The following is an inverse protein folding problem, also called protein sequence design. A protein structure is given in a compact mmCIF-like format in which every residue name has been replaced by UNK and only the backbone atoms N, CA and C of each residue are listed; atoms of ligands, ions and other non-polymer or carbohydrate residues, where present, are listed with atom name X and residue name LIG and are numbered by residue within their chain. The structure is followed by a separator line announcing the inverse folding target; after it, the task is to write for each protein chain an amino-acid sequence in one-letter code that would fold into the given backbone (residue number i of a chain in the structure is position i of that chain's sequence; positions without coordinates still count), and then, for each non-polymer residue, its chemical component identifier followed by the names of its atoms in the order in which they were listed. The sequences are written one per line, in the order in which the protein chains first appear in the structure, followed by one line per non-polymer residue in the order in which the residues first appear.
data_IF_762885797930
#
_entry.id   IF_762885797930
#
_cell.length_a   1.000
_cell.length_b   1.000
_cell.length_c   1.000
_cell.angle_alpha   90.00
_cell.angle_beta   90.00
_cell.angle_gamma   90.00
#
_symmetry.space_group_name_H-M   'P 1'
#
loop_
_entity.id
_entity.type
_entity.pdbx_description
1 polymer ?
#
# COMPACT_ATOMS: atom_id res chain seq x y z
N UNK A 1 16.14 -6.08 -11.82
CA UNK A 1 16.26 -6.75 -10.01
C UNK A 1 15.38 -6.43 -9.62
N UNK A 2 14.34 -4.84 -9.57
CA UNK A 2 13.60 -5.19 -8.75
C UNK A 2 11.93 -5.96 -8.64
N UNK A 3 11.72 -6.12 -10.34
CA UNK A 3 10.46 -7.56 -10.52
C UNK A 3 10.52 -8.89 -10.27
N UNK A 4 11.85 -9.37 -10.48
CA UNK A 4 12.37 -10.44 -10.02
C UNK A 4 12.33 -10.69 -8.62
N UNK A 5 12.75 -9.66 -7.68
CA UNK A 5 13.08 -9.95 -6.18
C UNK A 5 11.23 -9.36 -5.85
N UNK A 6 10.56 -9.61 -6.81
CA UNK A 6 9.03 -9.65 -6.31
C UNK A 6 7.84 -7.83 -5.81
N UNK A 7 9.31 -7.31 -6.73
CA UNK A 7 9.04 -5.91 -6.27
C UNK A 7 9.01 -4.78 -7.68
N UNK A 8 7.83 -5.29 -8.08
CA UNK A 8 7.20 -4.99 -9.77
C UNK A 8 6.52 -3.43 -9.53
N UNK A 9 6.67 -3.11 -8.11
CA UNK A 9 6.18 -1.54 -7.56
C UNK A 9 7.48 -0.76 -7.55
N UNK A 10 8.61 -0.74 -7.87
CA UNK A 10 9.76 -0.96 -8.00
C UNK A 10 10.34 -0.79 -9.75
N UNK A 11 9.52 -1.54 -10.63
CA UNK A 11 10.03 -1.72 -11.62
C UNK A 11 10.40 -0.65 -12.47
N UNK A 12 12.06 -0.77 -12.78
CA UNK A 12 12.66 0.70 -13.70
C UNK A 12 12.49 0.92 -14.86
N UNK A 13 12.52 -0.63 -15.93
CA UNK A 13 11.87 -0.84 -17.23
C UNK A 13 10.67 -0.42 -17.29
N UNK A 14 9.89 -0.67 -16.55
CA UNK A 14 8.26 -0.28 -17.04
C UNK A 14 8.11 -1.49 -17.95
N UNK A 15 8.18 -2.49 -17.95
CA UNK A 15 7.82 -3.86 -18.77
C UNK A 15 6.37 -4.39 -17.96
N UNK A 16 6.44 -3.91 -16.27
CA UNK A 16 5.22 -4.26 -15.76
C UNK A 16 3.92 -4.54 -16.23
N UNK A 17 3.12 -5.69 -15.71
CA UNK A 17 1.56 -5.43 -16.31
C UNK A 17 0.71 -4.82 -15.29
N UNK A 18 -0.34 -4.55 -15.70
CA UNK A 18 -1.08 -4.16 -14.31
C UNK A 18 -2.43 -4.53 -15.03
N UNK A 19 -3.17 -5.57 -13.99
CA UNK A 19 -4.57 -6.39 -14.50
C UNK A 19 -5.57 -5.23 -14.70
N UNK A 20 -6.16 -4.80 -15.82
CA UNK A 20 -7.50 -4.07 -16.12
C UNK A 20 -6.68 -2.68 -16.86
N UNK A 21 -5.54 -2.29 -16.77
CA UNK A 21 -4.77 -0.98 -17.10
C UNK A 21 -3.94 -1.55 -18.46
N UNK A 22 -2.63 -2.67 -18.14
CA UNK A 22 -1.73 -2.32 -18.86
C UNK A 22 -1.37 -4.10 -18.77
N UNK A 23 -1.58 -4.02 -20.19
CA UNK A 23 -0.95 -5.46 -20.45
C UNK A 23 -1.52 -6.84 -19.67
N UNK A 24 -2.84 -7.03 -19.44
CA UNK A 24 -3.53 -7.83 -18.45
C UNK A 24 -5.09 -7.47 -18.51
N UNK A 25 -5.86 -8.54 -18.73
CA UNK A 25 -7.29 -8.20 -18.46
C UNK A 25 -7.14 -7.74 -16.84
N UNK A 26 -8.58 -7.36 -17.06
CA UNK A 26 -9.09 -7.00 -15.31
C UNK A 26 -9.81 -8.05 -14.43
N UNK A 27 -10.53 -7.74 -13.53
CA UNK A 27 -11.43 -8.48 -12.41
C UNK A 27 -12.94 -8.49 -12.99
N UNK A 28 -13.18 -7.48 -13.46
CA UNK A 28 -15.06 -7.38 -13.97
C UNK A 28 -15.40 -8.64 -14.62
N UNK A 29 -15.54 -9.84 -14.43
CA UNK A 29 -15.80 -10.55 -14.99
C UNK A 29 -16.21 -11.99 -14.18
N UNK A 30 -17.29 -13.27 -13.97
CA UNK A 30 -17.80 -13.52 -13.70
C UNK A 30 -16.76 -14.68 -12.80
N UNK A 31 -15.70 -15.22 -13.31
CA UNK A 31 -14.21 -15.69 -12.78
C UNK A 31 -13.17 -15.36 -13.37
N UNK A 32 -12.09 -15.70 -13.21
CA UNK A 32 -11.09 -15.83 -12.96
C UNK A 32 -9.92 -16.64 -12.87
N UNK A 33 -9.02 -17.16 -13.53
CA UNK A 33 -7.71 -17.57 -12.81
C UNK A 33 -6.70 -16.66 -13.02
N UNK A 34 -6.06 -17.27 -11.63
CA UNK A 34 -4.82 -16.62 -11.40
C UNK A 34 -4.22 -17.42 -10.71
N UNK A 35 -2.27 -16.66 -10.42
CA UNK A 35 -1.52 -17.23 -9.74
C UNK A 35 -1.97 -17.10 -8.24
N UNK A 36 -1.31 -18.46 -7.34
CA UNK A 36 -1.99 -18.34 -6.23
C UNK A 36 -1.03 -17.14 -5.23
N UNK A 37 0.69 -17.25 -5.74
CA UNK A 37 1.36 -16.24 -5.43
C UNK A 37 0.94 -14.65 -5.19
N UNK A 38 0.04 -14.41 -5.87
CA UNK A 38 -0.93 -13.04 -6.30
C UNK A 38 -2.01 -13.18 -5.67
N UNK A 39 -2.65 -14.21 -4.93
CA UNK A 39 -3.65 -14.01 -4.06
C UNK A 39 -4.15 -13.95 -2.65
N UNK A 40 -4.45 -12.75 -2.01
CA UNK A 40 -3.98 -12.00 -0.67
C UNK A 40 -5.67 -12.85 0.03
N UNK A 41 -5.95 -14.19 0.94
CA UNK A 41 -6.90 -14.26 1.80
C UNK A 41 -7.65 -13.44 2.54
N UNK A 42 -8.58 -13.39 2.26
CA UNK A 42 -9.09 -12.18 3.19
C UNK A 42 -10.20 -13.00 4.33
N UNK A 43 -9.63 -12.55 5.69
CA UNK A 43 -10.72 -12.97 6.55
C UNK A 43 -12.17 -12.56 6.81
N UNK A 44 -13.13 -13.78 6.90
CA UNK A 44 -14.59 -13.75 6.48
C UNK A 44 -15.53 -12.45 7.19
N UNK A 45 -15.05 -11.79 8.01
CA UNK A 45 -14.96 -10.65 8.86
C UNK A 45 -14.99 -9.28 8.20
N UNK A 46 -13.86 -9.14 7.24
CA UNK A 46 -13.82 -7.80 6.35
C UNK A 46 -14.76 -7.95 4.99
N UNK A 47 -15.21 -9.21 4.82
CA UNK A 47 -15.82 -9.53 3.24
C UNK A 47 -16.03 -7.63 2.68
N UNK A 48 -17.26 -7.28 3.64
CA UNK A 48 -18.19 -6.66 3.15
C UNK A 48 -16.90 -4.87 2.91
N UNK A 49 -15.63 -5.15 3.33
CA UNK A 49 -15.22 -3.97 2.94
C UNK A 49 -13.70 -4.57 2.16
N UNK A 50 -13.40 -5.65 2.18
CA UNK A 50 -12.15 -6.01 1.68
C UNK A 50 -11.57 -5.33 0.07
N UNK A 51 -12.98 -4.77 -0.31
CA UNK A 51 -12.95 -4.03 -1.98
C UNK A 51 -11.60 -3.10 -1.63
N UNK A 52 -11.41 -2.34 -0.39
CA UNK A 52 -11.07 -1.13 0.21
C UNK A 52 -9.38 -1.54 0.11
N UNK A 53 -8.76 -2.99 0.36
CA UNK A 53 -7.64 -3.10 0.73
C UNK A 53 -6.38 -2.73 -0.49
N UNK A 54 -7.29 -2.83 -1.35
CA UNK A 54 -6.14 -2.32 -3.16
C UNK A 54 -5.73 -1.10 -3.00
N UNK A 55 -7.10 -0.31 -2.61
CA UNK A 55 -6.86 1.30 -2.60
C UNK A 55 -5.69 1.87 -1.62
N UNK A 56 -5.81 0.64 -0.12
CA UNK A 56 -5.41 1.10 0.93
C UNK A 56 -3.70 0.78 0.70
N UNK A 57 -3.26 -0.29 0.12
CA UNK A 57 -2.36 -1.08 0.15
C UNK A 57 -1.29 0.19 -0.47
N UNK A 58 -1.70 1.10 -1.77
CA UNK A 58 -1.03 2.14 -2.11
C UNK A 58 -0.78 2.69 -1.03
N UNK A 59 -1.54 3.44 0.17
CA UNK A 59 -1.40 4.43 1.29
C UNK A 59 -0.49 3.56 2.12
N UNK A 60 -0.33 2.12 2.40
CA UNK A 60 0.12 1.88 3.22
C UNK A 60 1.98 1.45 2.53
N UNK A 61 1.84 1.42 1.44
CA UNK A 61 3.71 1.20 0.52
C UNK A 61 4.21 2.67 1.26
N UNK A 62 3.33 3.94 0.57
CA UNK A 62 4.02 5.09 1.23
C UNK A 62 4.32 5.30 1.71
N UNK A 63 3.64 4.89 3.21
CA UNK A 63 3.95 5.34 4.98
C UNK A 63 5.20 4.61 5.09
N UNK A 64 4.85 3.23 4.92
CA UNK A 64 6.02 2.21 4.92
C UNK A 64 7.38 3.05 4.58
N UNK A 65 7.70 3.60 2.99
CA UNK A 65 8.60 4.18 2.33
C UNK A 65 9.01 5.58 2.80
N UNK A 66 8.11 6.14 3.49
CA UNK A 66 7.97 7.31 4.27
C UNK A 66 9.27 7.18 5.70
N UNK A 67 8.70 6.13 6.29
CA UNK A 67 9.16 5.28 7.13
C UNK A 67 11.24 5.34 7.32
N UNK A 68 10.92 4.73 6.11
CA UNK A 68 12.46 4.00 5.67
C UNK A 68 12.92 5.15 5.47
N UNK A 69 12.63 6.15 4.83
CA UNK A 69 13.47 7.81 4.14
C UNK A 69 14.08 8.42 5.40
N UNK A 70 12.69 8.25 6.48
CA UNK A 70 12.68 9.14 7.45
C UNK A 70 14.22 8.42 8.20
N UNK A 71 14.40 7.64 8.31
CA UNK A 71 15.55 6.71 8.95
C UNK A 71 16.88 7.62 8.95
N UNK A 72 16.83 8.25 8.15
CA UNK A 72 18.06 9.27 7.46
C UNK A 72 18.45 10.49 8.41
N UNK A 73 17.51 10.43 9.22
CA UNK A 73 16.73 11.85 10.28
C UNK A 73 17.31 10.83 11.15
N UNK A 74 17.01 12.18 12.85
CA UNK A 74 16.88 12.01 13.72
C UNK A 74 15.14 12.14 14.13
N UNK A 75 14.26 11.33 13.29
CA UNK A 75 13.08 11.64 13.07
C UNK A 75 12.30 11.36 14.13
N UNK A 76 12.35 10.39 15.47
CA UNK A 76 11.52 10.35 16.26
C UNK A 76 11.52 11.16 17.00
N UNK A 77 9.84 10.84 17.78
CA UNK A 77 9.63 12.11 18.67
C UNK A 77 10.10 11.82 20.01
N UNK A 78 10.67 12.99 20.69
CA UNK A 78 11.51 12.49 21.72
C UNK A 78 11.15 11.58 22.84
N UNK A 79 11.81 10.38 23.06
CA UNK A 79 11.16 9.66 24.45
C UNK A 79 11.26 9.95 25.83
N UNK A 80 10.26 10.92 25.83
CA UNK A 80 10.08 11.36 27.48
C UNK A 80 9.50 9.76 28.04
N UNK A 81 9.77 9.08 29.10
CA UNK A 81 9.34 7.79 29.80
C UNK A 81 8.01 8.32 30.26
N UNK A 82 6.98 7.26 29.30
CA UNK A 82 5.23 7.79 29.98
C UNK A 82 5.07 7.90 28.79
N UNK A 83 5.52 8.22 27.90
CA UNK A 83 4.59 8.41 26.64
C UNK A 83 5.04 7.49 25.43
N UNK A 84 4.44 6.41 25.55
CA UNK A 84 3.96 5.25 24.88
C UNK A 84 3.20 5.68 23.82
N UNK A 85 3.64 5.57 22.57
CA UNK A 85 2.71 5.50 21.55
C UNK A 85 2.29 6.92 20.90
N UNK A 86 2.65 8.32 20.60
CA UNK A 86 2.11 9.48 20.15
C UNK A 86 3.34 9.78 19.41
N UNK A 87 2.99 9.36 17.90
CA UNK A 87 3.53 10.22 16.56
C UNK A 87 2.88 11.85 17.09
N UNK A 88 3.78 12.53 17.09
CA UNK A 88 3.73 14.00 17.08
C UNK A 88 3.92 14.68 15.56
N UNK A 89 4.16 14.01 14.50
CA UNK A 89 4.51 14.15 13.52
C UNK A 89 2.65 14.93 12.80
N UNK A 90 2.58 15.92 12.03
CA UNK A 90 1.54 16.43 11.53
C UNK A 90 1.72 15.96 10.35
N UNK A 91 0.48 15.96 9.21
CA UNK A 91 0.38 15.11 7.91
C UNK A 91 -0.48 16.09 7.42
N UNK A 92 -0.33 16.67 6.04
CA UNK A 92 -1.30 17.23 5.15
C UNK A 92 -1.76 16.28 3.95
N UNK A 93 -2.70 16.12 4.43
CA UNK A 93 -3.54 15.17 2.82
C UNK A 93 -4.28 16.31 1.88
N UNK A 94 -4.02 15.90 1.44
CA UNK A 94 -4.57 17.22 0.06
C UNK A 94 -5.22 16.39 -1.24
N UNK A 95 -6.94 16.14 -1.02
CA UNK A 95 -8.02 15.45 -1.34
C UNK A 95 -8.76 14.31 -0.42
N UNK A 96 -10.17 14.37 -0.86
CA UNK A 96 -11.27 13.45 -0.09
C UNK A 96 -11.58 12.31 -0.90
N UNK A 97 -10.64 12.03 -1.61
CA UNK A 97 -11.32 10.78 -2.45
C UNK A 97 -10.77 9.10 -1.47
N UNK A 98 -11.03 8.11 -2.02
CA UNK A 98 -11.01 7.51 -1.32
C UNK A 98 -9.25 6.95 -0.76
N UNK A 99 -8.57 7.31 -1.84
CA UNK A 99 -7.13 7.09 -1.36
C UNK A 99 -6.55 7.81 -0.13
N UNK A 100 -7.38 9.24 -0.14
CA UNK A 100 -6.90 10.36 0.44
C UNK A 100 -7.80 10.13 2.12
N UNK A 101 -8.70 9.61 2.12
CA UNK A 101 -9.10 8.89 3.44
C UNK A 101 -8.95 7.97 3.87
N UNK A 102 -8.32 7.42 3.15
CA UNK A 102 -7.87 5.91 3.41
C UNK A 102 -6.17 5.96 3.80
N UNK A 103 -5.68 7.06 3.51
CA UNK A 103 -3.97 7.59 4.04
C UNK A 103 -3.91 8.66 5.06
N UNK A 104 -5.24 8.90 5.48
CA UNK A 104 -5.33 10.31 6.77
C UNK A 104 -5.09 9.90 8.17
#
# INVERSE_FOLDING_TARGET
MACRADRQDFCFTGDFSERGIKGLHGFMTETVVDDERYMHVVPRALRDVAVLVEPLTIAEKALIQVGQVQQRLPWACGAEPGTQGRFRHRAVVLGAGPVGLLGA
#
